data_IF_473708989330
#
_entry.id   IF_473708989330
#
_cell.length_a   1.000
_cell.length_b   1.000
_cell.length_c   1.000
_cell.angle_alpha   90.00
_cell.angle_beta   90.00
_cell.angle_gamma   90.00
#
_symmetry.space_group_name_H-M   'P 1'
#
loop_
_entity.id
_entity.type
_entity.pdbx_description
1 polymer ?
#
# COMPACT_ATOMS: atom_id res chain seq x y z
N UNK A 1 22.79 -40.23 64.98
CA UNK A 1 23.38 -39.78 63.80
C UNK A 1 22.47 -38.49 63.76
N UNK A 2 22.46 -37.52 63.21
CA UNK A 2 21.80 -36.10 63.38
C UNK A 2 22.06 -35.92 61.88
N UNK A 3 21.36 -35.52 60.82
CA UNK A 3 21.36 -35.15 59.41
C UNK A 3 21.05 -33.59 59.89
N UNK A 4 21.85 -32.92 59.32
CA UNK A 4 21.06 -31.48 59.29
C UNK A 4 20.36 -31.19 57.77
N UNK A 5 19.35 -30.46 57.94
CA UNK A 5 18.10 -30.54 57.20
C UNK A 5 18.73 -29.06 56.74
N UNK A 6 19.25 -28.37 56.95
CA UNK A 6 20.08 -26.70 56.28
C UNK A 6 20.49 -26.72 54.96
N UNK A 7 21.03 -27.45 54.28
CA UNK A 7 21.57 -27.55 52.92
C UNK A 7 21.04 -27.55 51.51
N UNK A 8 19.35 -28.19 52.18
CA UNK A 8 19.15 -28.19 50.64
C UNK A 8 18.08 -27.19 50.01
N UNK A 9 17.89 -26.43 50.82
CA UNK A 9 16.87 -24.46 50.66
C UNK A 9 17.54 -23.88 50.17
N UNK A 10 18.72 -23.76 49.51
CA UNK A 10 19.45 -23.37 48.43
C UNK A 10 19.98 -23.29 47.59
N UNK A 11 19.51 -24.40 46.62
CA UNK A 11 19.86 -24.77 45.47
C UNK A 11 18.42 -24.63 44.44
N UNK A 12 17.47 -24.30 44.82
CA UNK A 12 15.93 -24.27 44.03
C UNK A 12 15.97 -22.78 43.73
N UNK A 13 16.04 -21.60 44.42
CA UNK A 13 16.29 -20.28 43.94
C UNK A 13 16.62 -19.55 43.17
N UNK A 14 17.93 -20.44 42.29
CA UNK A 14 18.82 -19.67 41.24
C UNK A 14 18.55 -20.05 40.06
N UNK A 15 17.13 -21.28 39.86
CA UNK A 15 16.85 -21.47 38.48
C UNK A 15 15.17 -21.02 37.75
N UNK A 16 14.28 -19.60 38.29
CA UNK A 16 13.65 -19.35 37.80
C UNK A 16 14.04 -18.20 37.24
N UNK A 17 14.99 -17.91 36.78
CA UNK A 17 15.72 -16.50 36.53
C UNK A 17 15.50 -16.24 35.12
N UNK A 18 15.49 -17.08 34.01
CA UNK A 18 15.88 -17.26 32.93
C UNK A 18 14.90 -17.20 31.72
N UNK A 19 13.97 -17.52 32.31
CA UNK A 19 13.17 -17.53 31.01
C UNK A 19 11.67 -15.88 30.85
N UNK A 20 12.11 -15.26 30.84
CA UNK A 20 11.52 -13.79 30.51
C UNK A 20 12.04 -13.05 29.37
N UNK A 21 12.64 -12.98 28.38
CA UNK A 21 13.22 -12.78 27.21
C UNK A 21 12.80 -13.10 26.01
N UNK A 22 12.06 -13.46 25.69
CA UNK A 22 11.52 -13.90 24.23
C UNK A 22 10.11 -13.70 23.92
N UNK A 23 9.73 -12.33 23.76
CA UNK A 23 8.63 -12.12 23.52
C UNK A 23 8.72 -10.24 22.51
N UNK A 24 9.66 -10.52 22.08
CA UNK A 24 10.06 -9.62 21.28
C UNK A 24 9.27 -10.25 19.54
N UNK A 25 7.99 -10.28 19.65
CA UNK A 25 7.09 -10.90 18.32
C UNK A 25 7.51 -9.54 17.78
N UNK A 26 7.86 -9.21 16.46
CA UNK A 26 7.43 -8.13 15.45
C UNK A 26 5.74 -8.55 15.35
N UNK A 27 5.08 -8.02 16.31
CA UNK A 27 4.17 -7.39 16.02
C UNK A 27 3.83 -6.42 14.64
N UNK A 28 4.58 -6.67 13.47
CA UNK A 28 4.04 -5.86 12.25
C UNK A 28 2.24 -5.35 12.51
N UNK A 29 2.16 -5.21 13.83
CA UNK A 29 0.82 -4.27 14.39
C UNK A 29 0.63 -3.42 12.87
N UNK A 30 -0.60 -3.71 11.71
CA UNK A 30 -0.87 -3.25 11.02
C UNK A 30 -1.87 -2.34 11.24
N UNK A 31 -2.01 -0.85 11.60
CA UNK A 31 -2.85 0.01 12.47
C UNK A 31 -4.46 -0.49 11.58
N UNK A 32 -4.98 -0.62 12.43
CA UNK A 32 -6.43 -1.54 12.42
C UNK A 32 -7.08 -0.29 12.17
N UNK A 33 -7.86 -0.67 10.49
CA UNK A 33 -8.66 0.08 10.32
C UNK A 33 -7.93 1.80 9.47
N UNK A 34 -6.33 1.87 9.03
CA UNK A 34 -6.06 2.77 8.99
C UNK A 34 -6.95 3.15 7.46
N UNK A 35 -7.56 4.66 7.11
CA UNK A 35 -7.67 4.79 5.55
C UNK A 35 -6.37 5.47 5.01
N UNK A 36 -5.89 4.65 4.03
CA UNK A 36 -4.91 5.78 3.31
C UNK A 36 -5.65 6.16 2.03
N UNK A 37 -5.06 7.23 1.51
CA UNK A 37 -5.19 7.67 -0.12
C UNK A 37 -4.29 7.83 -0.62
N UNK A 38 -3.96 7.12 -1.81
CA UNK A 38 -3.00 7.03 -2.70
C UNK A 38 -3.48 7.08 -3.74
N UNK A 39 -2.07 7.29 -4.59
CA UNK A 39 -2.45 7.34 -6.10
C UNK A 39 -2.16 5.57 -6.62
N UNK A 40 -2.58 5.53 -7.90
CA UNK A 40 -2.77 3.74 -8.06
C UNK A 40 -2.88 3.70 -9.74
N UNK A 41 -2.37 2.73 -10.57
CA UNK A 41 -2.12 2.70 -11.71
C UNK A 41 -3.33 1.24 -11.64
N UNK A 42 -4.51 1.45 -12.64
CA UNK A 42 -5.25 -0.42 -12.80
C UNK A 42 -4.71 -1.13 -13.73
N UNK A 43 -4.53 -2.58 -13.07
CA UNK A 43 -3.77 -3.51 -14.02
C UNK A 43 -5.17 -4.68 -14.06
N UNK A 44 -5.24 -5.23 -15.64
CA UNK A 44 -5.56 -6.53 -15.63
C UNK A 44 -4.97 -7.61 -16.03
N UNK A 45 -5.09 -8.66 -15.44
CA UNK A 45 -4.36 -9.74 -16.07
C UNK A 45 -5.18 -11.24 -16.26
N UNK A 46 -5.11 -12.20 -17.15
CA UNK A 46 -5.51 -12.80 -18.13
C UNK A 46 -6.37 -13.98 -16.72
N UNK A 47 -5.44 -14.51 -15.68
CA UNK A 47 -5.24 -15.16 -14.68
C UNK A 47 -6.35 -14.72 -13.49
N UNK A 48 -7.09 -13.35 -12.85
CA UNK A 48 -7.48 -12.41 -12.42
C UNK A 48 -8.85 -12.28 -13.04
N UNK A 49 -9.94 -12.35 -12.35
CA UNK A 49 -11.01 -11.60 -12.86
C UNK A 49 -11.56 -10.32 -12.04
N UNK A 50 -10.99 -10.01 -12.23
CA UNK A 50 -10.78 -8.55 -11.26
C UNK A 50 -9.71 -7.53 -11.44
N UNK A 51 -9.61 -6.21 -11.77
CA UNK A 51 -8.85 -5.56 -11.38
C UNK A 51 -7.79 -5.51 -10.49
N UNK A 52 -6.68 -5.04 -10.32
CA UNK A 52 -6.03 -5.00 -9.18
C UNK A 52 -5.60 -3.55 -9.54
N UNK A 53 -4.48 -3.01 -8.21
CA UNK A 53 -4.13 -1.40 -8.20
C UNK A 53 -2.83 -1.56 -7.61
N UNK A 54 -1.88 -1.20 -8.65
CA UNK A 54 -0.01 -0.64 -8.63
C UNK A 54 -0.25 0.89 -8.40
N UNK A 55 0.32 0.77 -6.76
CA UNK A 55 1.00 2.07 -6.30
C UNK A 55 1.95 2.39 -6.51
N UNK A 56 2.17 3.91 -6.92
CA UNK A 56 3.12 4.92 -7.06
C UNK A 56 4.53 4.38 -6.48
N UNK A 57 5.02 3.89 -5.34
CA UNK A 57 5.68 3.02 -4.80
C UNK A 57 6.03 1.45 -5.48
N UNK A 58 5.28 0.78 -6.63
CA UNK A 58 5.07 -0.38 -7.12
C UNK A 58 4.19 -1.67 -6.14
N UNK A 59 3.75 -0.93 -4.93
CA UNK A 59 3.18 -2.35 -4.51
C UNK A 59 2.10 -2.38 -4.61
N UNK A 60 1.62 -3.72 -4.98
CA UNK A 60 0.72 -4.74 -5.74
C UNK A 60 -0.75 -4.00 -4.42
N UNK A 61 -1.82 -3.65 -4.78
CA UNK A 61 -3.25 -3.95 -4.05
C UNK A 61 -3.81 -4.88 -4.71
N UNK A 62 -4.58 -6.10 -4.14
CA UNK A 62 -5.78 -7.06 -4.33
C UNK A 62 -6.74 -6.54 -3.34
N UNK A 63 -8.15 -6.69 -4.29
CA UNK A 63 -9.14 -5.60 -3.70
C UNK A 63 -10.21 -6.93 -3.25
N UNK A 64 -9.92 -7.50 -2.19
CA UNK A 64 -11.11 -8.43 -2.08
C UNK A 64 -12.33 -7.74 -0.86
N UNK A 65 -12.17 -6.66 -0.65
CA UNK A 65 -13.71 -5.70 -0.56
C UNK A 65 -13.89 -4.96 -1.48
N UNK A 66 -15.34 -4.06 -1.37
CA UNK A 66 -15.29 -2.85 -2.42
C UNK A 66 -16.61 -1.96 -1.82
N UNK A 67 -16.78 -1.06 -1.31
CA UNK A 67 -18.07 -0.14 -1.44
C UNK A 67 -18.05 0.46 -2.42
N UNK A 68 -17.46 0.73 -3.23
CA UNK A 68 -17.92 1.23 -5.00
C UNK A 68 -17.48 0.13 -5.82
N UNK A 69 -18.02 0.03 -6.99
CA UNK A 69 -17.89 -0.64 -8.07
C UNK A 69 -16.61 -0.21 -8.88
N UNK A 70 -15.65 -1.10 -9.05
CA UNK A 70 -14.39 -0.88 -9.76
C UNK A 70 -14.16 -1.75 -10.86
N UNK A 71 -14.88 -2.70 -11.08
CA UNK A 71 -14.68 -4.02 -12.21
C UNK A 71 -14.87 -3.83 -13.49
N UNK A 72 -15.11 -2.13 -13.68
CA UNK A 72 -15.23 -2.08 -15.19
C UNK A 72 -13.29 -1.05 -15.31
N UNK A 73 -12.77 -0.77 -14.64
CA UNK A 73 -11.61 -0.26 -14.93
C UNK A 73 -10.64 -0.72 -15.55
N UNK A 74 -10.61 -0.30 -16.29
CA UNK A 74 -9.10 -0.75 -17.73
C UNK A 74 -8.17 -0.58 -17.27
N UNK A 75 -6.89 -1.57 -17.86
CA UNK A 75 -5.77 -1.91 -17.47
C UNK A 75 -5.08 0.10 -18.25
N UNK A 76 -4.40 0.69 -17.14
CA UNK A 76 -3.44 2.05 -17.91
C UNK A 76 -4.03 2.76 -16.94
N UNK A 77 -5.59 2.64 -16.20
CA UNK A 77 -6.25 3.61 -15.53
C UNK A 77 -5.95 4.24 -14.44
N UNK A 78 -5.63 5.93 -14.32
CA UNK A 78 -5.25 5.69 -13.13
C UNK A 78 -5.98 6.29 -12.69
N UNK A 79 -6.06 6.07 -10.85
CA UNK A 79 -7.03 6.65 -10.17
C UNK A 79 -6.30 7.69 -8.87
N UNK A 80 -7.01 7.90 -7.65
CA UNK A 80 -6.91 8.30 -6.70
C UNK A 80 -8.03 7.69 -5.50
N UNK A 81 -7.22 6.74 -4.98
CA UNK A 81 -8.09 6.21 -4.12
C UNK A 81 -7.92 5.97 -2.81
N UNK A 82 -9.14 5.54 -2.29
CA UNK A 82 -9.44 5.76 -0.82
C UNK A 82 -9.25 4.02 -0.10
N UNK A 83 -8.08 3.47 0.34
CA UNK A 83 -7.78 2.32 0.78
C UNK A 83 -8.10 1.97 2.14
N UNK A 84 -8.68 0.66 2.78
CA UNK A 84 -8.06 0.47 4.15
C UNK A 84 -7.85 -0.98 3.79
N UNK A 85 -6.35 -1.32 3.89
CA UNK A 85 -5.47 -2.36 5.02
C UNK A 85 -6.42 -3.14 5.61
N UNK A 86 -6.03 -4.32 4.81
CA UNK A 86 -6.76 -5.60 6.27
C UNK A 86 -5.73 -6.26 6.36
N UNK A 87 -5.00 -6.93 5.68
CA UNK A 87 -4.17 -7.99 5.69
C UNK A 87 -3.05 -8.09 4.77
N UNK A 88 -1.85 -9.11 5.42
CA UNK A 88 -0.88 -9.36 4.05
C UNK A 88 -1.22 -9.78 2.78
N UNK A 89 -1.27 -9.53 1.07
CA UNK A 89 -1.37 -10.25 0.39
C UNK A 89 -0.95 -11.41 -0.13
N UNK A 90 -1.51 -12.04 -0.88
CA UNK A 90 -1.00 -13.53 -1.11
C UNK A 90 -0.81 -13.24 -2.81
N UNK A 91 0.41 -14.55 -3.12
CA UNK A 91 0.33 -14.45 -4.55
C UNK A 91 0.84 -13.35 -5.45
N UNK A 92 2.36 -12.61 -4.63
CA UNK A 92 2.70 -11.40 -5.33
C UNK A 92 2.15 -9.70 -5.03
N UNK A 93 0.79 -10.14 -4.14
CA UNK A 93 0.20 -8.79 -3.95
C UNK A 93 0.90 -8.16 -2.47
N UNK A 94 1.49 -7.23 -1.87
CA UNK A 94 1.71 -6.94 -0.59
C UNK A 94 0.36 -6.50 0.18
N UNK A 95 -0.73 -6.41 -0.03
CA UNK A 95 -1.77 -6.17 0.53
C UNK A 95 -3.04 -6.26 0.00
N UNK A 96 -3.91 -7.22 0.88
CA UNK A 96 -5.39 -7.27 0.59
C UNK A 96 -6.21 -6.34 1.75
N UNK A 97 -6.80 -5.29 0.24
CA UNK A 97 -7.75 -3.99 0.67
C UNK A 97 -9.17 -4.26 0.56
N UNK A 98 -9.72 -3.50 1.27
CA UNK A 98 -11.16 -2.88 0.86
C UNK A 98 -10.76 -1.32 0.02
N UNK A 99 -11.08 -1.14 -0.94
CA UNK A 99 -11.54 -0.27 -1.87
C UNK A 99 -12.91 0.55 -1.25
N UNK A 100 -12.71 1.92 -0.38
CA UNK A 100 -13.71 2.77 -0.19
C UNK A 100 -14.48 3.55 -0.86
N UNK A 101 -13.25 4.18 -2.24
CA UNK A 101 -14.00 5.24 -2.77
C UNK A 101 -12.88 5.46 -4.05
N UNK A 102 -12.76 6.08 -5.19
CA UNK A 102 -12.03 6.51 -6.18
C UNK A 102 -12.23 7.48 -7.40
N UNK A 103 -11.29 8.77 -7.30
CA UNK A 103 -11.39 9.11 -8.27
C UNK A 103 -10.41 8.98 -9.53
N UNK A 104 -10.91 9.16 -10.80
CA UNK A 104 -10.62 9.08 -11.87
C UNK A 104 -9.17 10.18 -11.92
N UNK A 105 -8.27 9.71 -12.46
CA UNK A 105 -7.03 11.31 -12.86
C UNK A 105 -6.98 10.97 -14.30
N UNK A 106 -7.12 12.28 -15.06
CA UNK A 106 -6.69 12.57 -16.31
C UNK A 106 -5.51 11.92 -16.57
N UNK A 107 -4.97 10.97 -17.75
CA UNK A 107 -3.75 11.26 -18.33
C UNK A 107 -3.86 11.30 -19.40
N UNK A 108 -2.41 11.89 -20.24
CA UNK A 108 -2.44 12.41 -20.90
C UNK A 108 -1.13 12.45 -22.01
N UNK A 109 -1.17 12.12 -23.09
CA UNK A 109 0.58 11.71 -23.31
C UNK A 109 0.96 12.76 -23.77
N UNK A 110 2.12 12.95 -23.63
CA UNK A 110 3.67 14.54 -23.79
C UNK A 110 3.38 14.56 -25.21
N UNK A 111 3.08 15.50 -25.49
CA UNK A 111 2.79 16.35 -26.83
C UNK A 111 4.26 17.36 -27.13
N UNK A 112 4.67 16.72 -28.07
CA UNK A 112 6.05 18.07 -28.72
C UNK A 112 5.10 19.12 -29.33
N UNK A 113 5.67 20.42 -28.83
CA UNK A 113 5.43 21.64 -29.52
C UNK A 113 5.73 21.19 -31.22
N UNK A 114 5.39 21.77 -32.15
CA UNK A 114 5.87 22.33 -32.87
C UNK A 114 4.81 22.95 -34.16
N UNK A 115 5.15 23.48 -34.80
CA UNK A 115 4.59 25.03 -35.80
C UNK A 115 3.26 24.45 -36.31
N UNK A 116 2.81 23.02 -36.15
CA UNK A 116 1.22 22.52 -36.56
C UNK A 116 -0.11 22.17 -35.35
N UNK A 117 0.71 22.52 -34.47
CA UNK A 117 0.18 22.21 -32.93
C UNK A 117 0.19 23.50 -31.87
N UNK A 118 0.96 24.61 -32.48
CA UNK A 118 1.05 25.53 -31.59
C UNK A 118 -0.55 25.96 -31.37
N UNK A 119 -1.27 26.43 -32.06
CA UNK A 119 -2.46 27.15 -32.36
C UNK A 119 -3.55 25.99 -31.21
N UNK A 120 -3.28 24.74 -31.35
CA UNK A 120 -4.55 23.89 -30.47
C UNK A 120 -3.93 23.79 -29.20
N UNK A 121 -2.79 24.22 -28.74
CA UNK A 121 -2.44 24.17 -27.31
C UNK A 121 -3.13 25.27 -26.62
N UNK A 122 -3.84 25.10 -25.91
CA UNK A 122 -4.29 26.65 -25.16
C UNK A 122 -3.27 27.18 -24.55
N UNK A 123 -3.38 28.59 -24.85
CA UNK A 123 -2.20 29.68 -23.89
C UNK A 123 -2.83 30.02 -22.31
N UNK A 124 -3.60 28.98 -21.53
CA UNK A 124 -4.09 29.28 -20.53
C UNK A 124 -3.02 29.74 -19.46
N UNK A 125 -2.85 30.37 -18.52
CA UNK A 125 -1.31 30.60 -17.35
C UNK A 125 -1.81 29.42 -16.48
N UNK A 126 -1.17 28.33 -16.50
CA UNK A 126 -1.11 27.14 -14.99
C UNK A 126 -0.54 27.60 -14.08
N UNK A 127 -0.54 27.54 -12.69
CA UNK A 127 0.77 27.56 -11.85
C UNK A 127 0.47 26.19 -11.23
N UNK A 128 1.65 25.66 -11.45
CA UNK A 128 2.10 24.32 -11.48
C UNK A 128 2.57 24.40 -9.80
N UNK A 129 2.19 23.82 -9.27
CA UNK A 129 2.70 23.59 -7.88
C UNK A 129 3.61 22.33 -7.41
N UNK A 130 3.62 21.09 -7.87
CA UNK A 130 4.19 19.91 -7.95
C UNK A 130 4.49 19.17 -9.10
N UNK A 131 5.62 19.01 -9.44
CA UNK A 131 5.57 17.78 -10.36
C UNK A 131 6.52 16.94 -9.80
N UNK A 132 5.75 15.63 -9.70
CA UNK A 132 6.85 14.09 -9.52
C UNK A 132 6.71 13.26 -10.62
N UNK A 133 7.51 12.26 -10.16
CA UNK A 133 7.57 10.77 -11.50
C UNK A 133 7.10 9.59 -10.49
N UNK A 134 6.50 9.02 -11.13
CA UNK A 134 6.10 7.29 -10.63
C UNK A 134 5.80 6.42 -11.47
N UNK A 135 6.30 5.07 -11.35
CA UNK A 135 6.58 4.55 -12.42
C UNK A 135 6.72 5.23 -13.57
N UNK A 136 5.80 5.12 -14.91
CA UNK A 136 6.06 5.69 -16.29
C UNK A 136 5.68 6.82 -16.08
N UNK A 137 4.41 7.51 -14.92
CA UNK A 137 3.58 8.63 -15.37
C UNK A 137 5.11 10.09 -14.44
N UNK A 138 4.37 11.12 -15.26
CA UNK A 138 4.94 12.60 -14.66
C UNK A 138 3.69 13.29 -13.96
N UNK A 139 3.49 13.11 -13.11
CA UNK A 139 2.37 13.79 -12.11
C UNK A 139 2.57 15.03 -12.12
N UNK A 140 1.60 16.07 -12.17
CA UNK A 140 1.47 17.16 -12.35
C UNK A 140 0.22 17.92 -11.38
N UNK A 141 0.67 18.79 -10.74
CA UNK A 141 -0.73 19.37 -9.73
C UNK A 141 -0.33 20.90 -9.93
N UNK A 142 -1.73 21.31 -10.39
CA UNK A 142 -2.09 22.81 -10.63
C UNK A 142 -3.21 22.98 -10.10
#
# INVERSE_FOLDING_TARGET
>A
MKYSFSSMLGAVLLFSGVFAFSACGNDESYPDSTVTIAMATVEKQPQYDAPYFILDNGEKLWVVQNAVPYRDLKTGERIFGSYTFLEAGESGFVYDIRLNDYAMVPVQDIIGLNPDNMDSIGNMKVQIKNIWFSNEYMNVRF
#
